data_IF_262300575691
#
_entry.id   IF_262300575691
#
_cell.length_a   1.000
_cell.length_b   1.000
_cell.length_c   1.000
_cell.angle_alpha   90.00
_cell.angle_beta   90.00
_cell.angle_gamma   90.00
#
_symmetry.space_group_name_H-M   'P 1'
#
loop_
_entity.id
_entity.type
_entity.pdbx_description
1 polymer ?
#
# COMPACT_ATOMS: atom_id res chain seq x y z
N UNK A 1 12.74 26.58 -24.47
CA UNK A 1 11.06 26.44 -23.50
C UNK A 1 11.21 25.14 -23.50
N UNK A 2 10.97 24.45 -24.91
CA UNK A 2 10.10 22.90 -25.07
C UNK A 2 10.55 21.99 -24.71
N UNK A 3 11.61 22.06 -24.36
CA UNK A 3 12.43 20.84 -23.60
C UNK A 3 12.63 21.20 -22.40
N UNK A 4 12.22 22.60 -21.27
CA UNK A 4 12.10 22.14 -20.39
C UNK A 4 10.31 22.10 -19.95
N UNK A 5 9.70 22.25 -20.69
CA UNK A 5 7.84 21.94 -21.13
C UNK A 5 7.90 20.10 -20.83
N UNK A 6 8.79 19.68 -21.82
CA UNK A 6 8.80 18.25 -21.67
C UNK A 6 9.64 17.38 -20.40
N UNK A 7 10.35 18.21 -19.53
CA UNK A 7 10.65 17.56 -18.50
C UNK A 7 9.81 17.81 -17.37
N UNK A 8 8.95 19.37 -17.04
CA UNK A 8 8.35 19.08 -16.06
C UNK A 8 7.23 18.57 -16.63
N UNK A 9 6.52 18.29 -17.90
CA UNK A 9 5.17 17.36 -17.97
C UNK A 9 5.74 15.88 -17.51
N UNK A 10 6.66 15.15 -17.96
CA UNK A 10 6.97 13.86 -17.85
C UNK A 10 7.21 13.84 -16.02
N UNK A 11 7.78 14.74 -15.36
CA UNK A 11 7.77 14.67 -13.84
C UNK A 11 6.71 14.46 -13.05
N UNK A 12 5.55 15.03 -13.70
CA UNK A 12 3.77 15.02 -12.99
C UNK A 12 3.51 13.64 -13.40
N UNK A 13 3.56 13.11 -14.68
CA UNK A 13 3.08 11.82 -14.53
C UNK A 13 3.53 10.64 -14.04
N UNK A 14 5.12 10.09 -13.12
CA UNK A 14 5.53 9.64 -12.64
C UNK A 14 4.75 10.20 -11.09
N UNK A 15 4.51 11.19 -10.64
CA UNK A 15 4.02 11.61 -9.49
C UNK A 15 2.50 10.50 -9.19
N UNK A 16 1.42 11.04 -10.56
CA UNK A 16 0.30 10.05 -10.28
C UNK A 16 0.17 8.61 -10.46
N UNK A 17 1.36 7.91 -10.74
CA UNK A 17 1.39 6.66 -10.40
C UNK A 17 1.64 5.99 -9.15
N UNK A 18 1.98 6.98 -8.53
CA UNK A 18 1.96 6.60 -6.78
C UNK A 18 0.13 6.38 -6.18
N UNK A 19 0.19 5.28 -5.61
CA UNK A 19 -0.93 4.76 -4.56
C UNK A 19 -0.71 4.90 -3.11
N UNK A 20 -1.62 5.50 -2.29
CA UNK A 20 -1.46 5.47 -0.43
C UNK A 20 -2.47 4.63 -0.27
N UNK A 21 -2.26 3.73 0.72
CA UNK A 21 -3.04 3.23 1.75
C UNK A 21 -2.87 3.45 3.33
N UNK A 22 -3.86 3.81 3.72
CA UNK A 22 -3.66 3.60 5.66
C UNK A 22 -3.92 2.14 6.01
N UNK A 23 -3.16 1.30 6.63
CA UNK A 23 -3.47 0.58 7.66
C UNK A 23 -3.84 0.91 8.70
N UNK A 24 -4.59 0.63 9.86
CA UNK A 24 -5.07 0.27 11.01
C UNK A 24 -5.63 -0.81 11.60
N UNK A 25 -4.77 -1.05 13.02
CA UNK A 25 -5.45 -1.89 13.73
C UNK A 25 -6.27 -1.83 14.70
N UNK A 26 -6.80 -2.74 15.42
CA UNK A 26 -7.78 -2.89 16.01
C UNK A 26 -6.65 -3.04 17.68
N UNK A 27 -5.83 -3.23 17.85
CA UNK A 27 -5.12 -3.29 18.62
C UNK A 27 -3.76 -1.96 18.59
N UNK A 28 -4.13 -0.87 19.54
CA UNK A 28 -3.01 0.42 19.36
C UNK A 28 -1.56 0.20 19.65
N UNK A 29 -1.06 -0.81 20.43
CA UNK A 29 0.22 -0.94 20.82
C UNK A 29 0.68 -2.47 20.07
N UNK A 30 0.09 -2.79 18.75
CA UNK A 30 0.40 -3.73 18.15
C UNK A 30 1.08 -2.99 16.84
N UNK A 31 2.92 -3.52 16.18
CA UNK A 31 3.47 -3.16 15.50
C UNK A 31 3.08 -3.39 14.02
N UNK A 32 3.06 -2.73 13.19
CA UNK A 32 3.06 -3.15 11.84
C UNK A 32 4.24 -3.14 10.97
N UNK A 33 4.59 -4.44 9.92
CA UNK A 33 5.61 -4.61 9.34
C UNK A 33 4.86 -4.68 7.84
N UNK A 34 5.12 -3.78 7.15
CA UNK A 34 4.77 -4.22 5.39
C UNK A 34 6.41 -4.47 5.00
N UNK A 35 6.43 -5.28 3.96
CA UNK A 35 6.97 -6.05 3.42
C UNK A 35 8.55 -6.26 4.33
N UNK A 36 7.86 -6.71 5.37
CA UNK A 36 9.26 -7.31 6.16
C UNK A 36 9.86 -5.69 7.19
N UNK A 37 9.91 -4.56 6.99
CA UNK A 37 9.67 -2.75 7.48
C UNK A 37 8.62 -2.66 8.39
N UNK A 38 9.43 -2.27 9.83
CA UNK A 38 8.63 -1.44 10.65
C UNK A 38 7.54 -0.16 9.98
N UNK A 39 6.55 0.20 9.98
CA UNK A 39 6.22 1.40 9.18
C UNK A 39 5.28 1.82 10.14
N UNK A 40 4.60 1.11 11.60
CA UNK A 40 4.11 2.51 12.84
C UNK A 40 3.76 1.06 14.00
N UNK A 41 3.18 1.95 14.55
CA UNK A 41 2.21 0.60 15.94
C UNK A 41 0.75 1.11 15.85
N UNK A 42 -0.18 0.29 15.75
CA UNK A 42 -1.14 1.08 15.89
C UNK A 42 -1.89 1.90 14.46
N UNK A 43 -0.97 2.08 13.78
CA UNK A 43 -1.69 2.52 12.56
C UNK A 43 -0.65 2.96 11.77
N UNK A 44 -0.13 2.58 9.86
CA UNK A 44 0.67 2.88 9.37
C UNK A 44 0.36 3.04 8.14
N UNK A 45 0.95 4.32 7.41
CA UNK A 45 0.60 4.38 5.71
C UNK A 45 1.93 4.30 4.91
N UNK A 46 1.16 3.48 3.52
CA UNK A 46 1.96 2.95 2.88
C UNK A 46 1.93 3.66 1.52
N UNK A 47 2.82 3.76 0.87
CA UNK A 47 3.02 4.93 -0.25
C UNK A 47 3.99 4.14 -1.43
N UNK A 48 3.28 3.24 -2.29
CA UNK A 48 4.43 2.89 -3.22
C UNK A 48 3.85 3.27 -4.88
N UNK A 49 4.69 2.72 -6.08
CA UNK A 49 4.24 3.39 -7.60
C UNK A 49 4.39 1.77 -8.31
N UNK A 50 4.27 0.18 -7.19
CA UNK A 50 4.03 -0.71 -7.41
C UNK A 50 2.83 -0.93 -8.77
N UNK A 51 3.11 -1.92 -9.96
CA UNK A 51 2.18 -1.97 -11.10
C UNK A 51 1.07 -2.57 -10.37
N UNK A 52 -0.11 -2.57 -11.30
CA UNK A 52 -1.27 -3.63 -10.97
C UNK A 52 -0.92 -5.13 -10.66
N UNK A 53 -1.03 -5.63 -9.65
CA UNK A 53 -1.46 -6.49 -9.15
C UNK A 53 -0.76 -7.14 -8.03
N UNK A 54 0.77 -6.20 -8.18
CA UNK A 54 1.16 -6.12 -6.78
C UNK A 54 1.18 -6.29 -5.61
N UNK A 55 1.52 -7.30 -4.50
CA UNK A 55 1.16 -7.57 -3.39
C UNK A 55 2.09 -7.19 -2.42
N UNK A 56 1.44 -6.92 -1.11
CA UNK A 56 2.16 -6.60 -0.08
C UNK A 56 1.81 -7.47 0.89
N UNK A 57 3.27 -7.70 1.88
CA UNK A 57 2.76 -8.09 3.01
C UNK A 57 2.36 -7.41 4.09
N UNK A 58 1.52 -7.71 4.69
CA UNK A 58 1.51 -7.45 6.23
C UNK A 58 1.47 -8.19 7.54
N UNK A 59 2.47 -7.90 8.19
CA UNK A 59 2.65 -8.38 9.87
C UNK A 59 2.35 -7.68 10.88
N UNK A 60 1.27 -8.28 11.76
CA UNK A 60 1.28 -7.41 12.95
C UNK A 60 1.77 -8.31 14.24
N UNK A 61 2.31 -7.60 15.15
CA UNK A 61 2.57 -7.98 15.89
C UNK A 61 2.98 -7.38 17.34
N UNK A 62 2.77 -8.03 18.46
CA UNK A 62 2.79 -7.46 19.62
C UNK A 62 3.55 -8.33 20.42
N UNK A 63 4.64 -8.31 21.39
CA UNK A 63 5.60 -8.72 22.58
C UNK A 63 4.50 -10.08 23.29
N UNK A 64 5.17 -11.02 23.42
CA UNK A 64 4.09 -12.03 23.79
C UNK A 64 3.02 -12.34 23.34
N UNK A 65 2.61 -12.26 22.07
CA UNK A 65 1.63 -12.65 21.80
C UNK A 65 2.13 -13.55 20.15
N UNK A 66 1.01 -14.00 19.43
CA UNK A 66 1.51 -14.74 18.21
C UNK A 66 1.33 -13.49 16.80
N UNK A 67 2.22 -13.49 16.02
CA UNK A 67 2.13 -12.46 14.98
C UNK A 67 1.34 -12.86 14.04
N UNK A 68 0.30 -11.73 13.41
CA UNK A 68 -0.60 -11.86 12.55
C UNK A 68 -0.16 -11.73 11.10
N UNK A 69 -0.55 -12.40 10.59
CA UNK A 69 -0.11 -12.06 8.89
C UNK A 69 -1.36 -11.49 7.87
N UNK A 70 -1.06 -10.95 6.60
CA UNK A 70 -2.16 -10.03 6.08
C UNK A 70 -1.19 -9.68 4.78
N UNK A 71 -2.20 -9.79 3.62
CA UNK A 71 -1.69 -9.38 2.46
C UNK A 71 -2.76 -8.37 1.71
N UNK A 72 -2.11 -7.29 1.10
CA UNK A 72 -2.90 -6.32 0.26
C UNK A 72 -1.89 -6.16 -1.26
N UNK A 73 -3.18 -5.85 -2.15
CA UNK A 73 -2.65 -5.90 -3.46
C UNK A 73 -3.09 -4.74 -4.15
N UNK A 74 -2.75 -3.85 -5.48
CA UNK A 74 -2.75 -3.29 -5.56
C UNK A 74 -3.66 -3.44 -7.10
N UNK A 75 -4.75 -4.01 -6.97
CA UNK A 75 -5.74 -4.50 -7.50
C UNK A 75 -7.58 -4.10 -6.89
N UNK A 76 -7.36 -2.96 -6.06
CA UNK A 76 -8.86 -2.47 -4.94
C UNK A 76 -9.71 -1.79 -5.69
N UNK A 77 -9.09 -1.08 -6.65
CA UNK A 77 -10.21 0.32 -6.93
C UNK A 77 -9.18 0.62 -8.22
N UNK A 78 -10.29 1.19 -9.09
CA UNK A 78 -10.01 1.46 -10.39
C UNK A 78 -9.85 2.89 -10.91
N UNK A 79 -8.52 3.35 -10.97
CA UNK A 79 -8.11 4.31 -11.41
C UNK A 79 -8.92 5.26 -13.22
N UNK A 80 -10.03 5.82 -13.84
CA UNK A 80 -10.46 6.10 -14.97
C UNK A 80 -9.50 6.76 -15.34
N UNK A 81 -8.58 8.12 -14.44
CA UNK A 81 -7.84 8.92 -15.19
C UNK A 81 -6.36 8.07 -15.40
N UNK A 82 -5.90 7.35 -15.07
CA UNK A 82 -4.98 6.08 -15.72
C UNK A 82 -6.00 5.57 -16.76
N UNK A 83 -6.97 5.04 -17.08
CA UNK A 83 -7.07 4.60 -17.67
C UNK A 83 -7.03 5.19 -19.35
N UNK A 84 -7.63 6.44 -18.88
CA UNK A 84 -7.70 7.23 -20.29
C UNK A 84 -6.33 7.77 -20.79
N UNK A 85 -5.55 7.92 -19.82
CA UNK A 85 -4.31 8.35 -20.39
C UNK A 85 -3.43 7.07 -20.58
N UNK A 86 -3.65 6.02 -20.12
CA UNK A 86 -3.21 4.56 -20.75
C UNK A 86 -3.07 4.62 -22.05
N UNK A 87 -4.31 4.71 -23.14
CA UNK A 87 -5.04 4.68 -23.76
C UNK A 87 -5.07 5.32 -24.70
N UNK A 88 -4.19 6.86 -24.47
CA UNK A 88 -3.13 7.35 -25.50
C UNK A 88 -1.77 7.68 -25.47
N UNK A 89 -1.34 7.16 -24.32
CA UNK A 89 0.23 7.77 -24.09
C UNK A 89 0.75 6.41 -23.50
N UNK A 90 0.02 5.42 -23.82
CA UNK A 90 0.78 3.43 -22.98
C UNK A 90 0.77 3.47 -21.68
N UNK A 91 1.56 4.53 -20.99
CA UNK A 91 1.74 4.47 -19.84
C UNK A 91 1.17 6.08 -19.30
N UNK A 92 0.30 5.40 -18.25
CA UNK A 92 0.55 5.20 -17.11
C UNK A 92 -0.76 3.30 -16.83
N UNK A 93 -1.00 2.89 -18.08
CA UNK A 93 -1.75 1.76 -18.39
C UNK A 93 -1.64 0.92 -17.18
N UNK A 94 -0.49 0.74 -16.65
CA UNK A 94 -0.24 -0.47 -15.86
C UNK A 94 0.08 0.04 -14.12
N UNK A 95 -0.85 1.69 -14.30
CA UNK A 95 -1.04 1.95 -12.91
C UNK A 95 -2.68 2.29 -12.55
N UNK A 96 -3.39 1.33 -13.72
CA UNK A 96 -5.31 1.66 -13.48
C UNK A 96 -5.84 1.18 -12.37
N UNK A 97 -4.77 0.03 -11.47
CA UNK A 97 -5.79 0.09 -10.43
C UNK A 97 -4.85 0.35 -9.17
N UNK A 98 -5.23 0.86 -8.02
CA UNK A 98 -5.12 1.40 -7.25
C UNK A 98 -5.08 0.09 -5.73
N UNK A 99 -4.54 0.92 -4.64
CA UNK A 99 -4.86 0.37 -3.33
C UNK A 99 -6.16 1.41 -2.13
N UNK A 100 -7.29 0.55 -1.61
CA UNK A 100 -8.02 0.96 -0.79
C UNK A 100 -7.58 2.05 -0.47
N UNK A 101 -8.06 3.18 -0.03
CA UNK A 101 -7.69 4.72 0.72
C UNK A 101 -7.74 4.30 2.23
N UNK A 102 -7.98 3.25 2.93
CA UNK A 102 -8.29 3.06 3.88
C UNK A 102 -8.67 1.49 3.84
N UNK A 103 -7.85 0.95 5.34
CA UNK A 103 -7.67 -0.92 5.51
C UNK A 103 -7.71 -0.62 7.25
N UNK A 104 -8.48 -1.96 7.44
CA UNK A 104 -8.51 -2.33 9.38
C UNK A 104 -8.10 -3.74 9.68
N UNK A 105 -7.50 -3.88 10.14
CA UNK A 105 -7.05 -5.42 9.73
C UNK A 105 -7.15 -5.49 12.05
N UNK A 106 -8.10 -7.01 12.06
CA UNK A 106 -8.25 -7.20 13.33
C UNK A 106 -7.04 -8.11 13.85
N UNK A 107 -6.65 -7.39 14.65
CA UNK A 107 -5.60 -8.66 15.87
C UNK A 107 -6.33 -8.55 17.28
N UNK A 108 -5.86 -9.77 17.83
CA UNK A 108 -6.27 -10.63 19.10
C UNK A 108 -4.96 -10.69 19.15
N UNK A 109 -4.45 -10.38 19.85
CA UNK A 109 -3.36 -11.30 20.85
C UNK A 109 -3.33 -12.92 21.52
N UNK A 110 -2.97 -13.51 20.93
CA UNK A 110 -3.07 -14.99 21.42
C UNK A 110 -1.77 -15.29 21.80
N UNK A 111 -1.71 -15.48 23.34
CA UNK A 111 -0.44 -15.59 24.46
C UNK A 111 0.46 -16.75 23.24
N UNK A 112 1.52 -16.82 23.37
CA UNK A 112 2.36 -17.55 22.82
C UNK A 112 2.41 -18.92 23.69
N UNK A 113 2.38 -18.61 24.90
CA UNK A 113 2.41 -19.32 25.72
C UNK A 113 1.63 -20.29 26.19
N UNK A 114 -0.06 -20.35 25.60
CA UNK A 114 -1.28 -21.35 25.88
C UNK A 114 -1.23 -21.99 25.02
N UNK A 115 0.21 -22.16 23.81
CA UNK A 115 0.12 -23.26 22.59
C UNK A 115 1.16 -24.67 23.58
N UNK A 116 1.29 -25.01 24.50
CA UNK A 116 2.13 -25.99 24.85
C UNK A 116 1.30 -27.00 25.66
#
# INVERSE_FOLDING_TARGET
>A
MKKAIAIVLSAAIFASCSSTTMIRTTDPQAKIYIDGELKGTGTATHTDTKIVGSTNSVRIEKPGCEPAYYTFSRSEEFDAGACAGGVFLLVPFLWIQKYKAERTYEYNCVSTAKKK
#
